data_IF_400388212672
#
_entry.id   IF_400388212672
#
_cell.length_a   1.000
_cell.length_b   1.000
_cell.length_c   1.000
_cell.angle_alpha   90.00
_cell.angle_beta   90.00
_cell.angle_gamma   90.00
#
_symmetry.space_group_name_H-M   'P 1'
#
loop_
_entity.id
_entity.type
_entity.pdbx_description
1 polymer ?
#
# COMPACT_ATOMS: atom_id res chain seq x y z
N UNK A 1 29.21 48.03 14.92
CA UNK A 1 29.89 48.13 13.59
C UNK A 1 30.09 46.41 13.83
N UNK A 2 29.35 45.59 12.86
CA UNK A 2 29.32 44.20 13.27
C UNK A 2 30.29 43.86 12.32
N UNK A 3 31.65 42.80 12.47
CA UNK A 3 32.53 42.24 11.53
C UNK A 3 32.21 40.82 11.33
N UNK A 4 31.90 40.43 10.03
CA UNK A 4 31.73 38.72 10.40
C UNK A 4 33.36 38.26 9.73
N UNK A 5 33.65 37.17 10.03
CA UNK A 5 35.05 36.49 9.44
C UNK A 5 34.66 35.34 8.97
N UNK A 6 34.82 35.09 7.65
CA UNK A 6 34.84 33.41 6.72
C UNK A 6 36.44 33.10 6.65
N UNK A 7 36.53 31.86 6.45
CA UNK A 7 37.98 31.59 5.72
C UNK A 7 37.26 30.36 4.70
N UNK A 8 37.81 30.58 3.35
CA UNK A 8 37.64 29.66 2.30
C UNK A 8 38.55 30.30 0.93
N UNK A 9 38.48 29.38 0.08
CA UNK A 9 39.43 29.57 -1.33
C UNK A 9 38.22 30.18 -2.51
N UNK A 10 38.67 30.68 -3.05
CA UNK A 10 37.70 31.82 -4.02
C UNK A 10 37.02 30.38 -5.13
N UNK A 11 35.78 29.93 -4.86
CA UNK A 11 34.83 29.44 -6.09
C UNK A 11 34.19 30.38 -6.78
N UNK A 12 34.48 30.40 -8.28
CA UNK A 12 33.26 30.49 -9.01
C UNK A 12 31.73 30.49 -9.23
N UNK A 13 31.21 29.84 -8.16
CA UNK A 13 29.91 29.31 -8.03
C UNK A 13 29.08 29.14 -6.44
N UNK A 14 28.11 29.35 -6.25
CA UNK A 14 27.94 29.32 -4.81
C UNK A 14 26.89 27.97 -5.01
N UNK A 15 26.94 27.02 -4.06
CA UNK A 15 26.52 25.85 -3.96
C UNK A 15 25.15 26.04 -2.63
N UNK A 16 24.17 25.91 -3.23
CA UNK A 16 22.80 26.07 -2.16
C UNK A 16 22.37 24.57 -2.04
N UNK A 17 21.93 24.22 -1.17
CA UNK A 17 21.71 22.93 -0.35
C UNK A 17 20.20 22.90 -1.08
N UNK A 18 19.83 21.32 -1.50
CA UNK A 18 18.20 21.24 -1.81
C UNK A 18 17.60 21.62 -0.69
N UNK A 19 17.88 20.97 0.30
CA UNK A 19 17.01 20.98 1.78
C UNK A 19 16.64 22.58 2.07
N UNK A 20 17.46 23.62 1.74
CA UNK A 20 17.19 25.09 2.14
C UNK A 20 16.27 25.55 0.89
N UNK A 21 16.27 25.07 -0.20
CA UNK A 21 15.36 25.43 -1.65
C UNK A 21 13.76 24.91 -0.96
N UNK A 22 14.06 23.70 -0.68
CA UNK A 22 12.64 23.10 -0.67
C UNK A 22 11.71 23.32 0.76
N UNK A 23 12.55 23.30 1.59
CA UNK A 23 11.72 23.23 3.38
C UNK A 23 11.91 24.81 3.86
N UNK A 24 12.98 25.55 3.27
CA UNK A 24 13.40 26.73 4.02
C UNK A 24 13.29 28.26 3.21
N UNK A 25 13.21 28.12 1.70
CA UNK A 25 13.04 29.33 1.10
C UNK A 25 11.81 29.75 0.50
N UNK A 26 10.81 28.25 0.60
CA UNK A 26 9.60 28.81 0.25
C UNK A 26 8.75 29.53 1.36
N UNK A 27 9.41 29.63 2.62
CA UNK A 27 8.69 29.95 3.90
C UNK A 27 8.76 30.99 3.97
N UNK A 28 10.01 31.55 3.79
CA UNK A 28 11.54 32.78 4.06
C UNK A 28 10.77 34.21 2.97
N UNK A 29 10.76 35.71 3.63
CA UNK A 29 10.53 36.42 2.75
C UNK A 29 11.56 36.87 2.30
N UNK A 30 11.27 37.26 0.49
CA UNK A 30 12.11 37.06 -0.61
C UNK A 30 13.46 37.85 -0.07
N UNK A 31 13.31 38.98 0.83
CA UNK A 31 14.54 40.10 0.90
C UNK A 31 15.50 38.91 1.85
N UNK A 32 14.80 37.96 2.77
CA UNK A 32 15.65 37.34 4.04
C UNK A 32 16.78 36.19 2.77
N UNK A 33 15.57 35.72 1.86
CA UNK A 33 16.70 34.87 0.81
C UNK A 33 17.81 35.40 0.15
N UNK A 34 17.67 37.06 0.11
CA UNK A 34 18.57 37.37 -0.86
C UNK A 34 19.90 37.74 0.21
N UNK A 35 19.33 37.86 1.13
CA UNK A 35 20.38 38.11 2.35
C UNK A 35 21.42 36.97 2.70
N UNK A 36 20.93 35.84 2.57
CA UNK A 36 21.55 34.61 2.61
C UNK A 36 21.98 33.74 1.61
N UNK A 37 22.14 33.95 0.57
CA UNK A 37 22.45 33.83 -0.55
C UNK A 37 23.85 34.92 -0.55
N UNK A 38 23.71 36.05 -0.59
CA UNK A 38 24.65 36.99 -0.32
C UNK A 38 25.59 36.81 0.63
N UNK A 39 25.30 36.53 1.54
CA UNK A 39 26.19 35.90 2.64
C UNK A 39 26.81 34.39 1.91
N UNK A 40 26.07 33.41 2.00
CA UNK A 40 26.72 32.36 1.68
C UNK A 40 27.51 32.40 0.57
N UNK A 41 27.72 33.44 -0.61
CA UNK A 41 28.57 33.71 -1.85
C UNK A 41 29.80 34.39 -1.11
N UNK A 42 29.77 35.10 0.15
CA UNK A 42 30.84 35.69 0.88
C UNK A 42 31.53 34.82 1.40
N UNK A 43 30.67 33.74 2.21
CA UNK A 43 30.82 33.19 3.21
C UNK A 43 32.30 31.74 2.16
N UNK A 44 31.78 31.65 0.99
CA UNK A 44 32.64 30.88 0.36
C UNK A 44 33.42 31.36 -0.76
N UNK A 45 33.17 32.68 -0.98
CA UNK A 45 34.72 33.32 -1.95
C UNK A 45 35.49 33.51 -0.76
N UNK A 46 35.43 33.71 0.90
CA UNK A 46 36.13 34.03 1.23
C UNK A 46 37.10 35.90 1.31
N UNK A 47 35.74 36.27 1.10
CA UNK A 47 36.01 37.78 1.36
C UNK A 47 35.95 38.97 2.65
N UNK A 48 37.55 39.03 2.79
CA UNK A 48 37.34 39.22 4.00
C UNK A 48 36.80 41.30 4.43
N UNK A 49 36.42 40.85 5.49
CA UNK A 49 35.42 42.58 6.25
C UNK A 49 34.08 42.59 5.77
N UNK A 50 33.56 41.88 5.39
CA UNK A 50 31.70 41.71 4.82
C UNK A 50 31.09 42.84 5.84
N UNK A 51 30.60 43.69 6.18
CA UNK A 51 29.65 43.85 6.96
C UNK A 51 28.12 44.23 6.69
N UNK A 52 27.68 44.40 7.53
CA UNK A 52 26.07 44.48 7.85
C UNK A 52 25.91 45.99 6.51
N UNK A 53 26.38 47.01 6.76
CA UNK A 53 26.30 48.66 5.66
C UNK A 53 26.42 47.58 4.53
N UNK A 54 27.31 46.86 4.24
CA UNK A 54 27.66 46.28 2.73
C UNK A 54 27.06 45.34 2.16
N UNK A 55 26.53 44.29 3.34
CA UNK A 55 25.25 43.51 2.97
C UNK A 55 23.94 44.55 1.93
N UNK A 56 23.77 45.76 3.00
CA UNK A 56 22.48 46.83 2.96
C UNK A 56 22.83 47.41 1.83
N UNK A 57 23.57 47.76 1.51
CA UNK A 57 23.97 48.70 0.62
C UNK A 57 23.64 48.02 -1.15
N UNK A 58 24.74 46.38 -0.67
CA UNK A 58 24.54 46.01 -2.00
C UNK A 58 23.14 45.15 -2.32
N UNK A 59 22.37 44.93 -1.14
CA UNK A 59 20.85 44.53 -2.04
C UNK A 59 19.93 45.93 -1.71
N UNK A 60 20.19 47.23 -1.66
CA UNK A 60 19.20 48.16 -1.09
C UNK A 60 18.42 48.10 -0.31
N UNK A 61 18.60 47.60 1.18
CA UNK A 61 17.86 46.96 2.31
C UNK A 61 18.76 48.35 3.57
N UNK A 62 17.66 48.41 4.59
CA UNK A 62 18.12 48.67 5.67
C UNK A 62 19.02 47.37 6.42
N UNK A 63 19.67 48.07 7.18
CA UNK A 63 21.33 47.27 8.22
C UNK A 63 20.35 46.61 9.08
N UNK A 64 18.71 47.15 9.30
CA UNK A 64 18.07 46.55 10.57
C UNK A 64 17.21 45.09 9.59
N UNK A 65 16.83 45.12 8.81
CA UNK A 65 16.44 44.02 7.63
C UNK A 65 17.48 42.84 7.56
N UNK A 66 18.91 43.18 7.17
CA UNK A 66 20.00 42.36 7.53
C UNK A 66 20.10 41.84 8.91
N UNK A 67 19.90 42.70 9.45
CA UNK A 67 19.96 42.02 11.17
C UNK A 67 18.70 41.38 11.52
N UNK A 68 17.63 41.57 11.05
CA UNK A 68 16.21 40.30 10.79
C UNK A 68 16.20 39.29 10.36
N UNK A 69 17.10 39.44 9.05
CA UNK A 69 17.56 38.33 8.21
C UNK A 69 18.34 37.50 9.10
N UNK A 70 19.10 37.83 9.60
CA UNK A 70 20.33 36.92 10.16
C UNK A 70 19.76 36.03 11.83
N UNK A 71 18.92 37.03 12.12
CA UNK A 71 17.93 36.59 13.52
C UNK A 71 16.80 35.44 13.02
N UNK A 72 16.33 35.32 11.95
CA UNK A 72 15.52 34.56 11.42
C UNK A 72 15.50 33.50 11.23
N UNK A 73 17.23 33.58 10.31
CA UNK A 73 17.98 32.23 9.97
C UNK A 73 18.59 31.08 11.21
N UNK A 74 19.09 32.28 12.16
CA UNK A 74 19.56 31.68 13.62
C UNK A 74 18.48 31.04 14.00
N UNK A 75 16.94 31.51 14.08
CA UNK A 75 15.97 31.16 15.01
C UNK A 75 15.79 29.50 14.33
N UNK A 76 15.41 29.24 12.71
CA UNK A 76 15.64 28.03 12.40
C UNK A 76 16.61 27.39 12.23
N UNK A 77 17.88 27.79 12.86
CA UNK A 77 18.50 26.70 12.81
C UNK A 77 19.74 26.26 11.68
N UNK A 78 19.21 27.43 10.53
CA UNK A 78 19.56 27.00 9.12
C UNK A 78 21.31 27.59 9.48
N UNK A 79 21.59 28.90 10.58
CA UNK A 79 22.81 28.94 10.55
C UNK A 79 23.05 29.19 12.23
N UNK A 80 24.33 29.79 12.20
CA UNK A 80 24.44 30.27 13.81
C UNK A 80 25.62 31.40 13.96
N UNK A 81 25.13 32.53 15.00
CA UNK A 81 25.71 33.66 15.25
C UNK A 81 26.54 33.99 16.22
N UNK A 82 27.67 33.80 16.21
CA UNK A 82 28.92 34.00 17.21
C UNK A 82 29.23 35.00 17.50
N UNK A 83 29.34 35.56 18.53
CA UNK A 83 29.79 36.96 19.13
C UNK A 83 31.12 36.96 19.57
N UNK A 84 31.53 37.98 18.94
CA UNK A 84 33.78 37.23 18.36
C UNK A 84 33.93 38.77 19.69
N UNK A 85 32.84 40.07 19.97
CA UNK A 85 33.36 40.96 20.71
C UNK A 85 32.08 41.98 21.47
N UNK A 86 32.31 42.26 22.60
CA UNK A 86 31.16 42.96 22.94
C UNK A 86 30.81 44.51 22.95
N UNK A 87 30.91 44.42 21.14
CA UNK A 87 31.51 45.69 20.35
C UNK A 87 30.26 45.43 19.15
N UNK A 88 29.46 44.20 19.76
CA UNK A 88 28.21 43.58 18.21
C UNK A 88 28.71 43.12 17.02
N UNK A 89 30.45 42.89 17.55
CA UNK A 89 31.06 42.06 16.15
C UNK A 89 30.55 40.70 16.75
N UNK A 90 29.77 39.92 15.28
CA UNK A 90 29.47 38.77 14.86
C UNK A 90 30.35 38.00 14.11
N UNK A 91 30.53 36.73 14.21
CA UNK A 91 30.61 35.54 13.22
C UNK A 91 29.70 34.54 12.16
N UNK A 92 29.05 34.52 11.29
CA UNK A 92 27.89 33.79 11.05
C UNK A 92 28.66 32.10 10.54
N UNK A 93 27.76 31.41 10.75
CA UNK A 93 28.72 29.79 10.65
C UNK A 93 26.96 29.43 9.67
N UNK A 94 27.09 29.05 8.47
CA UNK A 94 26.34 28.50 8.03
C UNK A 94 26.19 26.71 8.43
N UNK A 95 25.37 26.26 8.61
CA UNK A 95 25.37 24.88 9.18
C UNK A 95 24.88 23.63 8.15
N UNK A 96 25.27 22.54 7.87
CA UNK A 96 24.70 21.44 7.19
C UNK A 96 23.65 21.05 7.69
N UNK A 97 22.79 21.52 6.77
CA UNK A 97 21.15 21.26 6.72
C UNK A 97 20.98 19.57 6.45
N UNK A 98 22.00 18.81 6.02
CA UNK A 98 21.75 17.46 5.94
C UNK A 98 21.98 17.00 7.38
N UNK A 99 22.22 16.88 8.15
CA UNK A 99 22.42 17.31 9.71
C UNK A 99 21.50 17.68 10.66
N UNK A 100 20.47 18.40 9.90
CA UNK A 100 19.67 18.97 11.14
C UNK A 100 18.27 18.06 10.36
N UNK A 101 18.35 17.64 9.48
CA UNK A 101 17.06 17.05 9.01
C UNK A 101 17.24 15.60 9.90
N UNK A 102 18.32 15.26 9.74
CA UNK A 102 19.11 13.36 10.67
C UNK A 102 18.49 13.63 11.96
N UNK A 103 18.62 14.59 12.43
CA UNK A 103 18.26 15.03 14.11
C UNK A 103 16.85 15.93 14.33
N UNK A 104 16.05 16.19 13.53
CA UNK A 104 14.49 16.16 13.58
C UNK A 104 13.80 14.69 13.07
N UNK A 105 14.36 14.03 11.92
CA UNK A 105 14.07 12.81 12.03
C UNK A 105 14.35 11.87 12.74
N UNK A 106 15.38 11.90 13.67
CA UNK A 106 15.68 10.72 14.59
C UNK A 106 15.30 11.25 16.34
N UNK A 107 13.90 11.40 16.18
CA UNK A 107 13.19 11.78 17.38
C UNK A 107 12.64 10.75 18.22
N UNK A 108 13.19 9.46 17.73
CA UNK A 108 13.11 8.08 18.49
C UNK A 108 14.95 7.97 18.45
N UNK A 109 14.88 8.54 20.17
CA UNK A 109 16.44 8.65 20.79
C UNK A 109 16.61 7.17 21.01
N UNK A 110 16.75 6.11 19.89
CA UNK A 110 17.32 5.06 19.97
C UNK A 110 18.17 4.61 21.15
N UNK A 111 19.41 5.35 21.11
CA UNK A 111 19.98 5.36 22.46
C UNK A 111 19.49 5.45 23.74
N UNK A 112 18.55 6.19 24.46
CA UNK A 112 17.37 5.90 25.42
C UNK A 112 16.68 4.92 25.51
N UNK A 113 16.10 4.56 24.45
CA UNK A 113 15.23 3.33 24.22
C UNK A 113 15.73 1.76 24.10
N UNK A 114 17.52 2.15 24.01
CA UNK A 114 18.12 0.73 23.89
C UNK A 114 18.68 0.81 25.57
N UNK A 115 18.63 1.50 26.63
CA UNK A 115 18.35 1.31 28.01
C UNK A 115 17.27 0.44 28.71
N UNK A 116 16.24 0.61 27.67
CA UNK A 116 15.03 -0.66 27.93
C UNK A 116 15.27 -2.20 27.82
N UNK A 117 15.66 -2.73 28.53
CA UNK A 117 16.30 -4.67 28.29
C UNK A 117 15.08 -5.29 27.84
N UNK A 118 13.74 -4.83 27.95
CA UNK A 118 12.75 -5.37 26.58
C UNK A 118 12.79 -4.76 25.49
N UNK A 119 13.31 -3.84 24.96
CA UNK A 119 13.72 -3.58 23.64
C UNK A 119 15.26 -3.96 23.33
N UNK A 120 16.09 -3.75 24.24
CA UNK A 120 17.41 -4.23 23.80
C UNK A 120 17.24 -5.91 23.20
N UNK A 121 16.66 -6.90 23.81
CA UNK A 121 16.38 -8.26 23.87
C UNK A 121 15.42 -8.50 22.50
N UNK A 122 14.48 -7.54 22.26
CA UNK A 122 13.73 -7.15 21.07
C UNK A 122 14.90 -7.22 19.76
N UNK A 123 15.60 -6.42 19.92
CA UNK A 123 16.21 -6.20 18.53
C UNK A 123 17.40 -6.94 18.47
N UNK A 124 18.42 -8.00 19.56
CA UNK A 124 19.36 -8.49 19.49
C UNK A 124 18.57 -9.76 18.99
N UNK A 125 16.79 -10.46 19.51
CA UNK A 125 16.93 -11.48 18.85
C UNK A 125 16.54 -11.27 17.25
N UNK A 126 15.62 -9.72 16.87
CA UNK A 126 15.35 -9.65 15.59
C UNK A 126 17.36 -10.03 14.62
N UNK A 127 18.09 -9.53 15.11
CA UNK A 127 19.37 -9.88 14.99
C UNK A 127 19.61 -10.86 14.43
N UNK A 128 19.81 -11.79 15.36
CA UNK A 128 19.48 -13.21 15.52
C UNK A 128 18.64 -13.67 14.34
N UNK A 129 17.79 -14.07 14.56
CA UNK A 129 16.71 -14.03 13.10
C UNK A 129 17.01 -13.64 11.79
N UNK A 130 17.58 -12.16 11.52
CA UNK A 130 18.24 -11.78 9.88
C UNK A 130 19.41 -12.48 9.88
N UNK A 131 19.92 -13.02 10.70
CA UNK A 131 21.69 -13.62 10.73
C UNK A 131 22.57 -12.50 10.70
N UNK A 132 22.31 -10.68 10.84
CA UNK A 132 22.76 -10.17 10.88
C UNK A 132 22.23 -8.39 11.68
N UNK A 133 23.31 -7.50 11.40
CA UNK A 133 23.25 -6.36 12.44
C UNK A 133 21.98 -5.66 11.60
N UNK A 134 21.19 -4.78 12.88
CA UNK A 134 19.78 -3.79 12.05
C UNK A 134 20.40 -2.39 11.78
N UNK A 135 20.21 -2.15 10.96
CA UNK A 135 20.66 -0.93 10.59
C UNK A 135 19.71 0.12 11.44
N UNK A 136 20.05 1.17 11.41
CA UNK A 136 19.08 2.52 12.36
C UNK A 136 18.14 2.47 11.52
N UNK A 137 17.80 2.92 10.34
CA UNK A 137 16.53 2.71 9.56
C UNK A 137 15.66 1.50 10.47
N UNK A 138 16.13 0.69 10.13
CA UNK A 138 15.37 -0.45 10.86
C UNK A 138 14.62 -0.49 12.29
N UNK A 139 15.53 -0.11 13.44
CA UNK A 139 15.73 0.21 14.73
C UNK A 139 14.90 1.30 14.51
N UNK A 140 14.57 2.25 14.28
CA UNK A 140 13.70 3.40 14.25
C UNK A 140 12.32 2.94 13.28
N UNK A 141 12.28 2.25 12.83
CA UNK A 141 10.87 1.42 11.73
C UNK A 141 10.55 0.71 13.34
N UNK A 142 11.11 -0.38 13.74
CA UNK A 142 10.55 -0.64 14.66
C UNK A 142 10.06 -0.36 16.16
N UNK A 143 10.90 0.53 16.76
CA UNK A 143 10.33 1.42 17.63
C UNK A 143 9.55 2.41 17.17
N UNK A 144 8.88 2.79 15.93
CA UNK A 144 7.95 3.49 15.53
C UNK A 144 6.44 2.42 15.59
N UNK A 145 6.56 1.48 15.22
CA UNK A 145 5.43 0.19 15.23
C UNK A 145 5.08 0.57 16.75
N UNK A 146 6.25 0.48 17.81
CA UNK A 146 5.33 0.35 19.00
C UNK A 146 4.36 1.87 19.59
N UNK A 147 5.01 2.92 19.20
CA UNK A 147 4.23 4.15 19.32
C UNK A 147 2.89 4.62 18.10
N UNK A 148 2.93 4.00 17.33
CA UNK A 148 2.30 4.58 16.20
C UNK A 148 0.94 3.07 16.15
N UNK A 149 1.50 1.90 16.43
CA UNK A 149 0.30 0.77 16.10
C UNK A 149 0.46 0.21 17.53
N UNK A 150 1.19 0.85 18.74
CA UNK A 150 0.76 0.31 19.98
C UNK A 150 1.73 -1.27 20.21
N UNK A 151 2.09 -1.70 18.98
CA UNK A 151 2.92 -2.85 19.29
C UNK A 151 3.70 -3.36 20.18
N UNK A 152 3.58 -4.37 21.42
CA UNK A 152 4.89 -5.10 22.16
C UNK A 152 6.06 -5.80 21.73
N UNK A 153 6.61 -5.35 22.17
CA UNK A 153 8.37 -5.93 21.46
C UNK A 153 8.04 -7.41 21.36
N UNK A 154 7.06 -8.12 22.35
CA UNK A 154 6.91 -9.60 21.33
C UNK A 154 6.39 -10.03 20.24
N UNK A 155 4.98 -8.38 20.17
CA UNK A 155 4.52 -8.78 18.75
C UNK A 155 5.06 -8.65 17.70
N UNK A 156 5.99 -7.74 17.73
CA UNK A 156 6.98 -7.24 16.85
C UNK A 156 8.21 -8.60 16.61
N UNK A 157 8.49 -8.84 17.37
CA UNK A 157 9.63 -10.49 17.42
C UNK A 157 8.52 -11.42 16.74
N UNK A 158 7.14 -11.51 16.80
CA UNK A 158 6.47 -12.74 16.32
C UNK A 158 6.41 -12.56 15.04
N UNK A 159 6.31 -10.90 14.44
CA UNK A 159 5.89 -10.66 13.10
C UNK A 159 6.90 -10.53 12.57
N UNK A 160 8.20 -10.42 12.77
CA UNK A 160 9.82 -11.13 12.20
C UNK A 160 9.84 -12.42 12.21
N UNK A 161 9.81 -13.26 13.32
CA UNK A 161 9.58 -14.56 13.04
C UNK A 161 8.61 -14.98 11.82
N UNK A 162 7.84 -14.46 11.62
CA UNK A 162 6.74 -15.21 10.73
C UNK A 162 6.99 -14.53 9.21
N UNK A 163 7.72 -13.22 8.92
CA UNK A 163 8.55 -12.70 7.97
C UNK A 163 9.46 -13.24 7.28
N UNK A 164 10.01 -13.88 8.09
CA UNK A 164 11.37 -14.44 8.08
C UNK A 164 11.20 -16.01 7.76
N UNK A 165 9.72 -16.81 8.10
CA UNK A 165 9.49 -18.37 7.88
C UNK A 165 8.92 -18.04 6.62
N UNK A 166 8.45 -17.16 5.72
CA UNK A 166 7.81 -16.71 4.48
C UNK A 166 9.27 -16.36 3.90
N UNK A 167 10.24 -16.42 4.59
CA UNK A 167 11.70 -16.40 3.26
C UNK A 167 12.07 -15.00 2.86
N UNK A 168 10.79 -14.09 3.60
CA UNK A 168 10.64 -12.37 3.13
C UNK A 168 11.50 -11.75 4.57
N UNK A 169 12.50 -11.39 4.06
CA UNK A 169 13.60 -10.84 5.26
C UNK A 169 13.93 -8.93 4.76
N UNK A 170 12.91 -8.80 3.74
CA UNK A 170 13.03 -7.11 2.86
C UNK A 170 12.48 -6.32 4.00
N UNK A 171 12.76 -4.82 4.75
CA UNK A 171 12.31 -4.04 5.86
C UNK A 171 10.89 -3.63 4.77
N UNK A 172 10.63 -3.55 4.07
CA UNK A 172 9.41 -3.06 3.27
C UNK A 172 8.33 -3.97 3.29
N UNK A 173 8.75 -4.99 2.43
CA UNK A 173 8.06 -5.99 2.85
C UNK A 173 7.25 -6.14 4.59
N UNK A 174 8.02 -6.55 5.29
CA UNK A 174 7.67 -6.43 6.63
C UNK A 174 7.10 -5.41 7.24
N UNK A 175 7.19 -4.20 7.06
CA UNK A 175 6.42 -2.91 7.10
C UNK A 175 5.01 -3.01 6.78
N UNK A 176 4.73 -3.82 5.36
CA UNK A 176 3.52 -4.18 4.94
C UNK A 176 2.73 -4.92 5.70
N UNK A 177 3.18 -5.98 6.59
CA UNK A 177 3.00 -6.89 7.32
C UNK A 177 2.53 -6.34 8.85
N UNK A 178 3.06 -5.56 9.26
CA UNK A 178 3.06 -4.78 10.12
C UNK A 178 1.45 -3.79 9.93
N UNK A 179 1.68 -3.24 8.74
CA UNK A 179 0.18 -2.48 8.42
C UNK A 179 -0.99 -2.76 8.34
N UNK A 180 -0.30 -4.34 7.65
CA UNK A 180 -1.94 -5.57 7.52
C UNK A 180 -2.05 -5.88 9.10
N UNK A 181 -1.29 -5.94 9.98
CA UNK A 181 -1.22 -6.51 11.23
C UNK A 181 -2.52 -5.55 12.22
N UNK A 182 -1.97 -3.83 11.66
CA UNK A 182 -2.85 -2.71 12.79
C UNK A 182 -4.28 -2.56 12.09
N UNK A 183 -4.35 -2.83 10.60
CA UNK A 183 -5.20 -2.35 10.07
C UNK A 183 -6.32 -3.74 10.45
N UNK A 184 -5.72 -4.88 10.73
CA UNK A 184 -6.51 -5.98 11.21
C UNK A 184 -6.48 -6.26 13.19
N UNK A 185 -6.20 -4.79 13.24
CA UNK A 185 -6.70 -4.26 14.83
C UNK A 185 -6.21 -5.31 15.38
N UNK A 186 -4.46 -6.21 15.67
CA UNK A 186 -4.05 -7.11 16.03
C UNK A 186 -3.23 -6.89 17.35
N UNK A 187 -3.10 -6.71 18.13
CA UNK A 187 -2.87 -6.14 19.71
C UNK A 187 -2.01 -7.19 20.61
N UNK A 188 -2.27 -8.46 20.51
CA UNK A 188 -1.58 -9.12 21.49
C UNK A 188 -1.18 -10.06 20.24
N UNK A 189 -0.04 -10.98 21.10
CA UNK A 189 0.44 -12.20 20.59
C UNK A 189 -0.39 -13.50 20.35
N UNK A 190 -1.74 -13.47 21.09
CA UNK A 190 -2.64 -14.63 20.83
C UNK A 190 -3.21 -14.54 19.73
N UNK A 191 -3.63 -12.81 19.62
CA UNK A 191 -4.49 -12.73 18.07
C UNK A 191 -3.63 -12.84 16.85
N UNK A 192 -2.39 -12.11 16.96
CA UNK A 192 -1.53 -12.40 15.83
C UNK A 192 -0.94 -14.21 15.72
N UNK A 193 -1.31 -14.98 16.29
CA UNK A 193 -1.38 -16.34 15.96
C UNK A 193 -2.67 -16.73 15.65
N UNK A 194 -3.47 -16.57 16.43
CA UNK A 194 -5.01 -16.77 15.75
C UNK A 194 -4.92 -16.12 13.82
N UNK A 195 -4.71 -15.31 13.78
CA UNK A 195 -4.48 -14.28 12.36
C UNK A 195 -3.88 -15.16 11.67
N UNK A 196 -2.59 -15.34 12.18
CA UNK A 196 -1.53 -16.36 11.05
C UNK A 196 -2.27 -17.75 10.78
N UNK A 197 -3.10 -18.37 12.16
CA UNK A 197 -3.25 -20.02 11.62
C UNK A 197 -4.24 -19.53 10.74
N UNK A 198 -5.48 -18.81 10.93
CA UNK A 198 -6.58 -18.65 10.20
C UNK A 198 -6.49 -18.27 8.80
N UNK A 199 -4.99 -17.22 8.62
CA UNK A 199 -4.88 -17.25 6.92
C UNK A 199 -4.12 -18.52 6.55
N UNK A 200 -3.35 -19.27 7.27
CA UNK A 200 -2.77 -20.82 6.91
C UNK A 200 -3.53 -21.37 6.61
N UNK A 201 -4.49 -21.86 7.35
CA UNK A 201 -5.65 -23.05 7.37
C UNK A 201 -6.96 -22.42 6.13
N UNK A 202 -7.13 -20.82 5.60
CA UNK A 202 -7.55 -20.99 4.42
C UNK A 202 -6.60 -21.20 3.46
N UNK A 203 -5.77 -20.80 3.31
CA UNK A 203 -4.34 -20.70 2.25
C UNK A 203 -4.58 -22.28 1.70
N UNK A 204 -4.55 -23.21 2.90
CA UNK A 204 -4.56 -24.60 2.81
C UNK A 204 -5.61 -25.26 2.03
N UNK A 205 -6.98 -24.42 2.30
CA UNK A 205 -8.18 -24.90 1.51
C UNK A 205 -7.97 -24.50 0.41
N UNK A 206 -7.47 -23.28 0.01
CA UNK A 206 -7.27 -22.81 -1.26
C UNK A 206 -6.75 -23.27 -2.20
N UNK A 207 -5.55 -24.40 -1.62
CA UNK A 207 -4.66 -25.35 -2.51
C UNK A 207 -5.12 -26.78 -2.46
N UNK A 208 -6.19 -26.45 -1.66
CA UNK A 208 -7.02 -28.21 -1.94
C UNK A 208 -7.74 -28.27 -3.07
N UNK A 209 -8.34 -26.92 -2.94
CA UNK A 209 -9.56 -26.83 -4.48
C UNK A 209 -8.37 -26.44 -5.80
N UNK A 210 -7.34 -25.48 -5.53
CA UNK A 210 -6.45 -25.66 -6.79
C UNK A 210 -5.95 -27.08 -7.62
N UNK A 211 -5.63 -27.99 -6.43
CA UNK A 211 -5.12 -28.95 -6.55
C UNK A 211 -6.50 -30.09 -7.50
N UNK A 212 -7.40 -29.82 -6.67
CA UNK A 212 -8.64 -30.77 -7.22
C UNK A 212 -9.28 -30.29 -8.77
N UNK A 213 -8.98 -28.55 -8.68
CA UNK A 213 -8.97 -28.04 -10.12
C UNK A 213 -7.85 -28.78 -11.07
N UNK A 214 -7.12 -29.29 -10.82
CA UNK A 214 -5.63 -30.13 -11.56
C UNK A 214 -5.12 -28.65 -11.98
N UNK A 215 -4.95 -27.38 -11.02
CA UNK A 215 -3.77 -26.35 -10.98
C UNK A 215 -2.38 -27.04 -10.31
N UNK A 216 -1.50 -26.97 -10.35
CA UNK A 216 -0.72 -27.09 -9.31
C UNK A 216 0.37 -25.98 -9.02
N UNK A 217 -0.08 -24.76 -9.74
CA UNK A 217 0.56 -23.63 -9.89
C UNK A 217 0.51 -23.24 -8.10
N UNK A 218 1.70 -22.30 -7.74
CA UNK A 218 1.48 -22.18 -6.06
C UNK A 218 1.29 -20.74 -6.32
N UNK A 219 0.80 -20.12 -7.57
CA UNK A 219 0.44 -18.80 -7.79
C UNK A 219 -0.74 -18.79 -8.53
N UNK A 220 -1.61 -18.04 -7.38
CA UNK A 220 -3.21 -18.16 -8.35
C UNK A 220 -3.40 -16.04 -8.55
N UNK A 221 -4.16 -15.90 -9.56
CA UNK A 221 -3.95 -14.35 -10.12
C UNK A 221 -5.40 -13.91 -8.93
N UNK A 222 -5.15 -12.57 -8.68
CA UNK A 222 -5.71 -11.89 -7.82
C UNK A 222 -7.43 -11.76 -7.49
N UNK A 223 -8.03 -11.66 -8.70
CA UNK A 223 -9.08 -12.12 -9.36
C UNK A 223 -10.02 -13.74 -8.93
N UNK A 224 -8.92 -14.45 -9.49
CA UNK A 224 -9.44 -16.17 -8.71
C UNK A 224 -9.09 -16.25 -7.30
N UNK A 225 -8.21 -15.60 -6.62
CA UNK A 225 -8.01 -15.38 -5.24
C UNK A 225 -9.19 -14.99 -4.26
N UNK A 226 -9.35 -13.66 -4.87
CA UNK A 226 -11.05 -13.18 -4.39
C UNK A 226 -12.13 -13.99 -4.34
N UNK A 227 -12.21 -14.83 -5.33
CA UNK A 227 -13.48 -16.06 -5.75
C UNK A 227 -13.31 -17.19 -4.76
N UNK A 228 -11.67 -17.61 -4.34
CA UNK A 228 -11.55 -18.63 -3.44
C UNK A 228 -12.08 -18.22 -2.56
N UNK A 229 -11.23 -16.96 -1.65
CA UNK A 229 -11.36 -15.99 -0.46
C UNK A 229 -13.22 -16.26 -0.34
N UNK A 230 -13.87 -15.38 -1.36
CA UNK A 230 -14.71 -15.44 -1.00
C UNK A 230 -15.86 -16.60 -0.83
N UNK A 231 -15.58 -17.85 -1.29
CA UNK A 231 -16.21 -19.10 -1.46
C UNK A 231 -15.96 -19.60 0.31
N UNK A 232 -14.47 -19.31 0.95
CA UNK A 232 -14.34 -20.13 1.84
C UNK A 232 -14.77 -18.96 2.80
N UNK A 233 -15.33 -17.96 2.72
CA UNK A 233 -14.77 -17.13 3.99
C UNK A 233 -15.98 -16.01 4.26
N UNK A 234 -16.68 -15.54 3.04
CA UNK A 234 -18.24 -15.33 3.11
C UNK A 234 -19.32 -16.49 3.19
N UNK A 235 -19.04 -16.87 1.93
CA UNK A 235 -19.80 -18.17 1.68
C UNK A 235 -19.68 -19.52 3.21
N UNK A 236 -18.94 -19.45 3.11
CA UNK A 236 -18.36 -20.09 4.50
C UNK A 236 -18.24 -22.35 4.14
N UNK A 237 -18.80 -21.97 2.74
CA UNK A 237 -19.16 -23.43 1.89
C UNK A 237 -17.54 -24.38 2.69
N UNK A 238 -17.95 -25.78 3.05
CA UNK A 238 -17.10 -26.73 3.34
C UNK A 238 -16.65 -27.24 1.83
N UNK A 239 -14.97 -27.64 1.73
CA UNK A 239 -14.47 -27.93 0.47
C UNK A 239 -15.23 -29.30 -0.17
N UNK A 240 -16.52 -29.70 0.26
CA UNK A 240 -17.21 -31.06 -0.48
C UNK A 240 -18.40 -30.19 -1.57
N UNK A 241 -18.46 -29.44 -0.70
CA UNK A 241 -19.46 -28.18 -1.69
C UNK A 241 -18.72 -27.47 -2.80
N UNK A 242 -17.48 -27.07 -2.14
CA UNK A 242 -17.08 -26.19 -3.38
C UNK A 242 -16.64 -27.46 -4.62
N UNK A 243 -16.04 -28.87 -4.07
CA UNK A 243 -15.68 -29.69 -4.98
C UNK A 243 -17.06 -29.93 -6.09
N UNK A 244 -18.29 -30.61 -5.65
CA UNK A 244 -19.49 -30.49 -6.33
C UNK A 244 -19.60 -29.10 -7.22
N UNK A 245 -19.72 -28.25 -6.76
CA UNK A 245 -19.79 -26.99 -7.76
C UNK A 245 -18.53 -27.51 -9.28
N UNK A 246 -17.12 -27.45 -8.66
CA UNK A 246 -15.91 -27.64 -9.78
C UNK A 246 -16.62 -28.77 -10.72
N UNK A 247 -17.57 -30.11 -9.86
CA UNK A 247 -17.48 -31.19 -10.62
C UNK A 247 -18.57 -30.77 -11.87
N UNK A 248 -19.64 -30.28 -11.28
CA UNK A 248 -20.78 -29.87 -12.38
C UNK A 248 -20.44 -28.82 -13.33
N UNK A 249 -18.83 -27.89 -13.49
CA UNK A 249 -18.29 -27.11 -14.30
C UNK A 249 -17.73 -27.94 -15.22
N UNK A 250 -17.17 -28.89 -14.50
CA UNK A 250 -16.14 -29.93 -15.18
C UNK A 250 -17.31 -30.77 -16.59
N UNK A 251 -18.30 -31.29 -15.82
CA UNK A 251 -19.05 -32.33 -16.82
C UNK A 251 -19.26 -31.33 -17.82
N UNK A 252 -20.16 -29.89 -17.86
CA UNK A 252 -20.52 -29.13 -18.84
C UNK A 252 -19.59 -28.41 -19.59
N UNK A 253 -18.76 -28.15 -19.26
CA UNK A 253 -17.60 -27.02 -19.71
C UNK A 253 -16.55 -28.16 -20.36
N UNK A 254 -16.28 -29.25 -19.69
CA UNK A 254 -15.10 -29.87 -19.57
C UNK A 254 -13.63 -28.81 -19.75
N UNK A 255 -13.61 -28.12 -18.37
CA UNK A 255 -12.41 -27.41 -18.34
C UNK A 255 -12.82 -26.32 -16.82
N UNK A 256 -11.54 -26.35 -15.84
CA UNK A 256 -11.95 -25.53 -15.26
C UNK A 256 -12.51 -24.06 -15.51
N UNK A 257 -13.23 -23.47 -15.18
CA UNK A 257 -13.50 -21.83 -15.24
C UNK A 257 -14.17 -21.17 -13.78
N UNK A 258 -13.30 -20.90 -13.08
CA UNK A 258 -13.86 -20.21 -11.79
C UNK A 258 -14.85 -19.04 -11.82
N UNK A 259 -15.00 -18.83 -13.14
CA UNK A 259 -16.31 -17.53 -13.18
C UNK A 259 -17.43 -18.30 -13.04
N UNK A 260 -17.85 -19.65 -14.08
CA UNK A 260 -18.66 -20.14 -14.14
C UNK A 260 -19.26 -21.07 -12.28
N UNK A 261 -17.81 -21.94 -11.37
CA UNK A 261 -18.12 -22.13 -10.55
C UNK A 261 -18.56 -21.59 -9.40
N UNK A 262 -18.47 -19.76 -9.19
CA UNK A 262 -18.94 -18.89 -8.64
C UNK A 262 -20.19 -18.39 -8.93
N UNK A 263 -20.75 -18.83 -10.06
CA UNK A 263 -22.06 -18.53 -10.75
C UNK A 263 -23.20 -19.66 -9.74
N UNK A 264 -22.46 -20.86 -9.91
CA UNK A 264 -23.06 -22.07 -8.84
C UNK A 264 -23.00 -21.61 -7.95
N UNK A 265 -22.49 -21.43 -7.50
CA UNK A 265 -21.59 -21.17 -5.62
C UNK A 265 -22.67 -19.94 -4.88
N UNK A 266 -22.83 -18.84 -6.19
CA UNK A 266 -23.71 -17.78 -6.02
C UNK A 266 -25.10 -18.17 -5.62
N UNK A 267 -25.74 -18.65 -6.73
CA UNK A 267 -26.85 -19.26 -6.50
C UNK A 267 -27.40 -20.35 -5.48
N UNK A 268 -26.39 -21.21 -4.81
CA UNK A 268 -26.31 -21.67 -3.95
C UNK A 268 -27.02 -20.73 -2.29
N UNK A 269 -25.67 -19.96 -2.28
CA UNK A 269 -25.59 -19.17 -1.25
C UNK A 269 -27.00 -18.46 -1.11
N UNK A 270 -27.13 -17.92 -2.57
CA UNK A 270 -28.61 -17.02 -2.22
C UNK A 270 -29.91 -17.75 -1.89
N UNK A 271 -29.72 -19.33 -2.19
CA UNK A 271 -30.91 -19.83 -1.75
C UNK A 271 -30.76 -20.91 -0.72
N UNK A 272 -29.85 -20.20 0.56
CA UNK A 272 -29.22 -21.14 1.60
C UNK A 272 -28.88 -22.46 1.83
N UNK A 273 -28.48 -22.82 0.66
CA UNK A 273 -28.33 -24.28 0.35
C UNK A 273 -27.11 -24.46 1.03
N UNK A 274 -26.63 -24.62 2.61
CA UNK A 274 -25.07 -24.98 3.36
C UNK A 274 -25.25 -26.82 3.03
N UNK A 275 -25.59 -27.92 2.42
CA UNK A 275 -25.41 -28.79 2.51
C UNK A 275 -25.11 -29.80 1.42
N UNK A 276 -24.35 -30.17 0.85
CA UNK A 276 -24.79 -31.43 -0.04
C UNK A 276 -26.60 -32.16 0.15
N UNK A 277 -27.15 -32.59 0.96
CA UNK A 277 -27.96 -32.69 0.87
C UNK A 277 -29.12 -32.04 0.30
N UNK A 278 -29.33 -30.62 0.75
CA UNK A 278 -30.36 -29.26 0.83
C UNK A 278 -29.79 -29.59 -1.21
N UNK A 279 -28.56 -29.46 -1.81
CA UNK A 279 -28.17 -29.41 -3.35
C UNK A 279 -28.39 -30.71 -3.85
N UNK A 280 -28.33 -31.62 -3.49
CA UNK A 280 -29.26 -32.95 -4.45
C UNK A 280 -31.27 -32.87 -4.32
N UNK A 281 -32.01 -32.34 -2.78
CA UNK A 281 -32.92 -32.33 -2.39
C UNK A 281 -33.38 -31.24 -4.07
N UNK A 282 -32.68 -30.19 -4.12
CA UNK A 282 -33.10 -29.19 -5.28
C UNK A 282 -32.93 -29.70 -6.33
N UNK A 283 -31.59 -30.56 -6.91
CA UNK A 283 -31.78 -31.25 -8.01
C UNK A 283 -32.63 -32.14 -8.81
N UNK A 284 -33.11 -32.75 -7.51
CA UNK A 284 -33.98 -33.66 -7.76
C UNK A 284 -35.42 -33.03 -7.87
N UNK A 285 -35.72 -32.09 -7.57
CA UNK A 285 -36.92 -31.06 -7.99
C UNK A 285 -36.49 -30.67 -9.44
N UNK A 286 -35.27 -29.90 -9.79
CA UNK A 286 -35.21 -30.13 -11.07
C UNK A 286 -35.51 -31.08 -12.39
N UNK A 287 -35.37 -32.31 -11.79
CA UNK A 287 -35.61 -33.17 -12.95
C UNK A 287 -37.15 -33.16 -12.87
N UNK A 288 -37.91 -32.43 -12.50
CA UNK A 288 -39.61 -32.63 -12.35
C UNK A 288 -40.34 -31.32 -13.25
N UNK A 289 -39.59 -30.44 -13.36
CA UNK A 289 -40.22 -29.28 -14.26
C UNK A 289 -39.96 -29.75 -15.86
N UNK A 290 -40.89 -30.26 -16.17
CA UNK A 290 -41.10 -30.36 -17.56
C UNK A 290 -40.73 -28.67 -18.06
N UNK A 291 -39.86 -28.76 -19.29
CA UNK A 291 -39.93 -27.55 -20.19
C UNK A 291 -41.49 -26.92 -20.39
N UNK A 292 -42.58 -26.30 -19.32
CA UNK A 292 -43.50 -25.84 -20.14
C UNK A 292 -43.09 -24.36 -21.26
N UNK A 293 -43.13 -24.88 -22.26
CA UNK A 293 -42.72 -23.99 -23.27
C UNK A 293 -43.98 -22.90 -23.42
N UNK A 294 -43.37 -21.55 -22.27
CA UNK A 294 -43.88 -20.67 -22.47
C UNK A 294 -43.55 -19.42 -23.39
N UNK A 295 -44.14 -19.72 -24.49
CA UNK A 295 -44.61 -18.14 -25.43
C UNK A 295 -45.11 -17.30 -24.58
N UNK A 296 -43.89 -16.84 -23.47
CA UNK A 296 -44.11 -15.38 -23.00
C UNK A 296 -44.04 -14.34 -24.15
N UNK A 297 -44.77 -13.73 -24.40
CA UNK A 297 -44.64 -12.35 -25.03
C UNK A 297 -43.97 -11.33 -24.74
N UNK A 298 -42.78 -11.49 -25.23
CA UNK A 298 -41.80 -10.25 -25.46
C UNK A 298 -42.18 -9.32 -26.40
N UNK A 299 -42.63 -8.27 -26.35
CA UNK A 299 -42.93 -6.83 -27.18
C UNK A 299 -41.42 -6.53 -26.96
N UNK A 300 -41.08 -7.06 -28.36
CA UNK A 300 -39.44 -6.34 -28.72
C UNK A 300 -40.24 -4.65 -29.36
N UNK A 301 -39.72 -3.66 -29.45
CA UNK A 301 -39.84 -2.39 -30.17
C UNK A 301 -39.20 -3.51 -31.89
N UNK A 302 -40.34 -2.97 -32.70
CA UNK A 302 -40.46 -3.10 -33.94
C UNK A 302 -39.69 -1.86 -34.20
N UNK A 303 -38.82 -2.47 -34.88
CA UNK A 303 -38.00 -0.99 -35.69
C UNK A 303 -38.78 -1.69 -36.98
N UNK A 304 -38.59 0.26 -37.48
CA UNK A 304 -39.75 0.36 -39.20
C UNK A 304 -39.47 -0.93 -39.90
N UNK A 305 -38.32 -1.49 -40.07
CA UNK A 305 -38.03 -2.35 -41.46
C UNK A 305 -38.26 -3.71 -41.07
N UNK A 306 -39.33 -4.09 -40.26
CA UNK A 306 -39.94 -5.01 -40.04
C UNK A 306 -41.59 -5.44 -39.74
N UNK A 307 -42.20 -4.51 -40.73
CA UNK A 307 -43.73 -4.16 -40.71
C UNK A 307 -44.36 -4.86 -41.97
N UNK A 308 -43.84 -6.09 -42.14
CA UNK A 308 -44.45 -6.95 -42.73
C UNK A 308 -44.66 -8.03 -42.53
N UNK A 309 -45.55 -9.03 -42.89
CA UNK A 309 -46.52 -9.91 -42.19
C UNK A 309 -45.60 -11.36 -42.90
N UNK A 310 -44.68 -11.25 -41.35
CA UNK A 310 -43.77 -12.34 -41.27
C UNK A 310 -44.99 -14.06 -41.85
N UNK A 311 -44.18 -14.61 -42.82
CA UNK A 311 -44.45 -15.77 -43.66
C UNK A 311 -44.32 -17.01 -42.36
N UNK A 312 -45.32 -16.79 -41.69
CA UNK A 312 -45.61 -18.59 -40.88
C UNK A 312 -46.08 -19.57 -41.88
N UNK A 313 -44.23 -20.36 -40.90
CA UNK A 313 -44.63 -21.99 -42.09
C UNK A 313 -44.67 -23.08 -40.77
N UNK A 314 -45.89 -23.38 -41.01
CA UNK A 314 -46.02 -25.48 -40.50
C UNK A 314 -45.15 -26.08 -40.89
N UNK A 315 -43.90 -26.25 -40.77
CA UNK A 315 -43.16 -27.63 -40.72
C UNK A 315 -43.75 -28.54 -41.38
N UNK A 316 -44.30 -29.19 -40.45
CA UNK A 316 -44.71 -30.78 -40.37
C UNK A 316 -45.92 -30.57 -41.56
N UNK A 317 -46.49 -29.85 -42.01
CA UNK A 317 -47.51 -29.31 -43.41
C UNK A 317 -46.40 -29.58 -44.49
N UNK A 318 -45.08 -28.63 -44.17
CA UNK A 318 -44.44 -28.58 -45.64
C UNK A 318 -43.35 -30.34 -45.45
N UNK A 319 -43.33 -30.81 -44.32
CA UNK A 319 -43.43 -32.31 -44.62
C UNK A 319 -43.84 -33.29 -45.16
N UNK A 320 -45.17 -33.07 -44.97
CA UNK A 320 -45.68 -34.08 -45.58
C UNK A 320 -46.11 -33.79 -46.66
N UNK A 321 -46.19 -32.77 -47.07
CA UNK A 321 -46.11 -32.09 -48.96
C UNK A 321 -44.88 -32.72 -49.72
N UNK A 322 -43.71 -32.55 -48.75
CA UNK A 322 -42.40 -33.19 -49.26
C UNK A 322 -42.41 -34.48 -49.27
N UNK A 323 -42.68 -35.55 -47.86
CA UNK A 323 -42.53 -36.71 -48.41
C UNK A 323 -43.77 -37.42 -49.47
N UNK A 324 -44.86 -36.34 -50.06
CA UNK A 324 -45.86 -36.85 -50.85
C UNK A 324 -46.80 -37.82 -49.75
N UNK A 325 -46.95 -37.56 -48.92
CA UNK A 325 -48.34 -37.67 -47.66
C UNK A 325 -49.43 -37.29 -48.17
N UNK A 326 -49.74 -36.36 -48.91
CA UNK A 326 -51.10 -35.61 -49.32
C UNK A 326 -51.55 -36.60 -50.37
N UNK A 327 -52.42 -37.66 -49.76
CA UNK A 327 -53.61 -38.61 -50.35
C UNK A 327 -54.42 -37.30 -50.40
N UNK A 328 -54.96 -36.84 -51.34
CA UNK A 328 -56.32 -36.55 -51.91
C UNK A 328 -56.28 -37.11 -53.43
N UNK A 329 -57.41 -37.96 -53.24
CA UNK A 329 -58.41 -38.00 -53.78
C UNK A 329 -59.39 -37.24 -53.55
#
# INVERSE_FOLDING_TARGET
MNTFMFNHKNVQYTLVSNIFIDKFMTSARGQYIKVYLLGLRYCMAGELGVNSSSIANTLHLLESDVMNAWNYWSDLGVIKMHPLDNSGTFSIEFLDLDTLIENQENKVDVLSKLKDSSIKGMMEEIEKLLARPLSNKEMTMYLSWQKDFNFSPELILLLMQYSVSKGKRDYRYIEKIAISWHDAKIKTVDDAQAFIKAHEDKWLNIKKILNYLGIKNSEVMKPQEQMLDKWISVYKFPLEIIYKACDICFERLNKAEFKYIDGILNNWFSNNLKTIEDIEKKDKLKGNFKKNNYYGNNKNKVDLFNDYEQRSYDFKDLEKKLLGWDNND
#
